data_IF_795219937406
#
_entry.id   IF_795219937406
#
_cell.length_a   1.000
_cell.length_b   1.000
_cell.length_c   1.000
_cell.angle_alpha   90.00
_cell.angle_beta   90.00
_cell.angle_gamma   90.00
#
_symmetry.space_group_name_H-M   'P 1'
#
loop_
_entity.id
_entity.type
_entity.pdbx_description
1 polymer ?
#
# COMPACT_ATOMS: atom_id res chain seq x y z
N UNK A 1 -0.20 15.22 -3.73
CA UNK A 1 0.19 14.94 -2.41
C UNK A 1 1.26 13.92 -2.54
N UNK A 2 2.55 13.91 -2.48
CA UNK A 2 3.21 12.43 -2.76
C UNK A 2 2.62 11.48 -1.55
N UNK A 3 1.74 10.49 -1.80
CA UNK A 3 1.23 9.57 -0.95
C UNK A 3 2.28 8.92 0.32
N UNK A 4 3.67 8.83 -0.23
CA UNK A 4 4.39 8.55 0.83
C UNK A 4 4.39 6.71 1.26
N UNK A 5 3.80 6.23 0.03
CA UNK A 5 3.07 5.15 0.65
C UNK A 5 4.07 4.05 -0.10
N UNK A 6 4.37 3.28 0.37
CA UNK A 6 5.51 1.73 0.24
C UNK A 6 5.95 2.24 -1.13
N UNK A 7 7.47 2.10 -0.88
CA UNK A 7 8.73 2.24 -2.34
C UNK A 7 7.99 0.55 -3.12
N UNK A 8 7.43 -0.32 -2.42
CA UNK A 8 7.06 -1.59 -2.81
C UNK A 8 6.17 -2.14 -3.45
N UNK A 9 5.89 -2.18 -4.65
CA UNK A 9 4.64 -2.49 -5.51
C UNK A 9 4.30 -3.52 -5.05
N UNK A 10 3.11 -3.60 -3.84
CA UNK A 10 2.41 -5.39 -3.89
C UNK A 10 1.29 -5.90 -5.12
N UNK A 11 1.91 -6.95 -5.33
CA UNK A 11 1.18 -7.71 -6.46
C UNK A 11 0.38 -8.57 -5.92
N UNK A 12 -1.39 -8.61 -5.54
CA UNK A 12 -1.96 -9.80 -4.69
C UNK A 12 -1.35 -11.11 -5.56
N UNK A 13 -1.59 -12.07 -4.54
CA UNK A 13 -1.06 -13.75 -4.90
C UNK A 13 -1.73 -14.14 -6.25
N UNK A 14 -3.18 -13.97 -5.89
CA UNK A 14 -4.17 -14.18 -7.46
C UNK A 14 -3.51 -13.74 -8.77
N UNK A 15 -2.86 -12.34 -8.70
CA UNK A 15 -2.68 -12.13 -9.91
C UNK A 15 -0.78 -12.43 -10.24
N UNK A 16 -0.36 -13.41 -8.73
CA UNK A 16 1.34 -13.58 -9.05
C UNK A 16 1.55 -15.21 -10.12
N UNK A 17 0.12 -15.47 -9.44
CA UNK A 17 -0.69 -17.08 -9.96
C UNK A 17 -1.16 -17.19 -11.14
N UNK A 18 -2.15 -16.10 -11.87
CA UNK A 18 -2.43 -15.58 -13.12
C UNK A 18 -0.47 -15.40 -14.08
N UNK A 19 0.10 -14.67 -13.35
CA UNK A 19 1.18 -14.39 -14.30
C UNK A 19 2.22 -15.76 -14.64
N UNK A 20 2.28 -16.33 -13.39
CA UNK A 20 3.29 -17.68 -13.36
C UNK A 20 2.50 -18.55 -14.43
N UNK A 21 1.28 -19.06 -14.49
CA UNK A 21 0.33 -19.85 -15.69
C UNK A 21 0.57 -18.97 -16.62
N UNK A 22 0.80 -17.65 -17.17
CA UNK A 22 1.29 -17.11 -18.36
C UNK A 22 2.29 -17.26 -18.69
N UNK A 23 3.60 -17.83 -17.94
CA UNK A 23 5.15 -17.72 -17.90
C UNK A 23 5.60 -16.57 -17.31
N UNK A 24 5.08 -15.73 -17.15
CA UNK A 24 5.82 -14.71 -16.54
C UNK A 24 5.76 -15.05 -14.66
N UNK A 25 6.92 -14.31 -14.42
CA UNK A 25 7.15 -14.24 -12.90
C UNK A 25 7.54 -12.82 -11.98
N UNK A 26 6.94 -12.27 -11.08
CA UNK A 26 6.74 -11.24 -10.66
C UNK A 26 8.28 -11.27 -9.52
N UNK A 27 8.91 -10.35 -10.04
CA UNK A 27 9.90 -10.30 -9.19
C UNK A 27 10.02 -8.37 -8.23
N UNK A 28 10.26 -8.43 -7.17
CA UNK A 28 10.85 -7.53 -6.11
C UNK A 28 12.11 -6.80 -5.43
N UNK A 29 12.38 -5.26 -5.92
CA UNK A 29 13.70 -5.02 -5.30
C UNK A 29 13.57 -4.71 -3.82
N UNK A 30 14.38 -5.31 -3.28
CA UNK A 30 14.76 -5.29 -1.41
C UNK A 30 16.15 -4.68 -1.58
N UNK A 31 16.64 -3.74 -1.16
CA UNK A 31 17.57 -3.39 -0.66
C UNK A 31 18.55 -3.66 -1.49
N UNK A 32 18.78 -3.39 -3.05
CA UNK A 32 19.27 -3.40 -3.98
C UNK A 32 19.41 -4.71 -4.98
N UNK A 33 18.48 -5.58 -3.91
CA UNK A 33 18.15 -7.04 -4.84
C UNK A 33 17.28 -7.27 -4.99
N UNK A 34 16.91 -8.58 -6.12
CA UNK A 34 16.07 -8.53 -6.79
C UNK A 34 15.62 -10.27 -6.32
N UNK A 35 14.14 -10.14 -5.81
CA UNK A 35 13.78 -11.63 -5.66
C UNK A 35 12.41 -11.27 -6.22
N UNK A 36 12.23 -12.89 -7.00
CA UNK A 36 11.35 -13.80 -7.53
C UNK A 36 10.33 -14.26 -6.33
N UNK A 37 9.20 -13.06 -6.46
CA UNK A 37 8.13 -13.72 -5.12
C UNK A 37 7.26 -14.84 -5.39
N UNK A 38 6.95 -15.19 -4.51
CA UNK A 38 6.16 -16.73 -5.03
C UNK A 38 5.13 -16.37 -5.56
N UNK A 39 4.67 -17.72 -6.23
CA UNK A 39 3.34 -17.57 -7.05
C UNK A 39 1.75 -17.56 -5.79
N UNK A 40 1.92 -17.94 -5.16
CA UNK A 40 1.05 -18.57 -3.93
C UNK A 40 1.75 -17.10 -2.91
N UNK A 41 0.17 -17.15 -2.35
CA UNK A 41 0.00 -16.38 -0.95
C UNK A 41 1.36 -16.86 -0.33
N UNK A 42 2.40 -15.27 0.42
CA UNK A 42 3.35 -16.10 1.56
C UNK A 42 2.91 -16.20 2.94
N UNK A 43 3.37 -16.73 4.07
CA UNK A 43 2.78 -16.76 5.30
C UNK A 43 2.48 -15.42 5.79
N UNK A 44 1.29 -14.65 6.11
CA UNK A 44 1.63 -13.25 6.85
C UNK A 44 0.76 -12.23 5.55
N UNK A 45 0.64 -12.95 4.78
CA UNK A 45 0.53 -11.70 3.70
C UNK A 45 -1.04 -10.88 3.27
N UNK A 46 -2.00 -11.68 3.67
CA UNK A 46 -3.27 -11.26 3.95
C UNK A 46 -3.43 -10.52 5.18
N UNK A 47 -2.25 -10.84 6.29
CA UNK A 47 -2.81 -10.26 7.23
C UNK A 47 -2.43 -8.51 7.72
N UNK A 48 -1.30 -8.42 6.42
CA UNK A 48 -0.66 -7.71 6.25
C UNK A 48 -1.35 -6.85 5.20
N UNK A 49 -1.49 -7.37 4.54
CA UNK A 49 -3.00 -6.51 3.25
C UNK A 49 -3.79 -5.97 4.64
N UNK A 50 -4.50 -6.32 5.21
CA UNK A 50 -5.20 -5.65 6.12
C UNK A 50 -4.83 -4.61 7.07
N UNK A 51 -4.01 -4.64 7.43
CA UNK A 51 -3.42 -3.83 8.62
C UNK A 51 -2.82 -2.75 7.36
N UNK A 52 -2.34 -3.03 6.24
CA UNK A 52 -1.99 -2.02 5.10
C UNK A 52 -3.27 -0.56 5.31
N UNK A 53 -4.19 -1.50 4.52
CA UNK A 53 -5.46 -0.76 4.25
C UNK A 53 -6.00 0.09 5.35
N UNK A 54 -5.79 -0.44 7.05
CA UNK A 54 -6.35 0.18 7.67
C UNK A 54 -5.69 1.01 7.85
N UNK A 55 -4.06 1.03 7.80
CA UNK A 55 -3.15 2.24 8.11
C UNK A 55 -3.55 3.17 6.85
N UNK A 56 -4.01 2.87 5.43
CA UNK A 56 -4.41 3.97 4.72
C UNK A 56 -5.37 4.86 5.11
N UNK A 57 -6.66 3.99 5.36
CA UNK A 57 -7.70 4.34 6.20
C UNK A 57 -7.23 5.40 7.24
N UNK A 58 -6.92 5.35 7.92
CA UNK A 58 -6.13 5.95 9.53
C UNK A 58 -5.27 7.49 9.13
N UNK A 59 -4.65 7.11 8.23
CA UNK A 59 -3.58 7.93 7.30
C UNK A 59 -4.52 9.14 6.50
N UNK A 60 -5.93 8.66 6.37
CA UNK A 60 -6.32 9.49 4.93
C UNK A 60 -7.64 10.24 6.41
N UNK A 61 -7.64 9.47 6.69
CA UNK A 61 -9.05 10.10 8.16
C UNK A 61 -7.94 11.37 8.75
N UNK A 62 -6.65 11.36 9.03
CA UNK A 62 -6.05 12.22 9.49
C UNK A 62 -5.72 13.16 8.43
N UNK A 63 -5.43 13.17 7.12
CA UNK A 63 -5.45 13.86 6.54
C UNK A 63 -6.22 15.17 5.86
N UNK A 64 -7.67 14.33 6.12
CA UNK A 64 -9.02 15.14 6.00
C UNK A 64 -9.59 15.77 6.94
N UNK A 65 -9.48 15.47 8.07
CA UNK A 65 -9.92 15.86 9.23
C UNK A 65 -9.15 17.68 9.53
N UNK A 66 -8.27 17.70 9.00
CA UNK A 66 -7.55 18.72 8.50
C UNK A 66 -8.08 19.91 7.38
N UNK A 67 -8.94 19.34 6.82
CA UNK A 67 -9.27 20.07 6.00
C UNK A 67 -10.77 20.27 5.78
N UNK A 68 -11.44 21.25 5.17
CA UNK A 68 -12.65 21.89 4.87
C UNK A 68 -13.54 20.86 4.38
N UNK A 69 -15.19 20.82 5.22
CA UNK A 69 -15.62 19.42 4.90
C UNK A 69 -15.76 19.45 3.87
N UNK A 70 -16.46 20.43 2.96
CA UNK A 70 -16.87 20.66 1.71
C UNK A 70 -15.62 20.05 0.46
N UNK A 71 -13.96 20.05 1.14
CA UNK A 71 -13.51 19.48 0.69
C UNK A 71 -13.65 17.99 0.38
N UNK A 72 -13.60 17.40 1.27
CA UNK A 72 -13.26 15.68 1.72
C UNK A 72 -13.84 14.66 0.16
N UNK A 73 -14.65 14.81 -0.13
CA UNK A 73 -14.84 13.88 -1.47
C UNK A 73 -14.61 14.43 -3.00
N UNK A 74 -14.23 15.29 -2.94
CA UNK A 74 -13.16 16.14 -3.98
C UNK A 74 -11.76 15.66 -3.91
N UNK A 75 -11.15 15.65 -2.21
CA UNK A 75 -10.02 15.29 -2.37
C UNK A 75 -9.72 13.87 -2.17
N UNK A 76 -11.03 12.76 -1.92
CA UNK A 76 -10.75 11.65 -1.57
C UNK A 76 -10.73 10.74 -3.00
N UNK A 77 -11.66 11.01 -4.49
CA UNK A 77 -11.93 10.84 -5.29
C UNK A 77 -10.56 11.09 -6.40
N UNK A 78 -9.57 12.72 -6.13
CA UNK A 78 -8.53 12.36 -6.10
C UNK A 78 -7.02 11.32 -5.93
N UNK A 79 -7.65 11.09 -4.69
CA UNK A 79 -6.94 9.83 -4.00
C UNK A 79 -7.17 8.52 -4.11
N UNK A 80 -8.33 7.87 -4.72
CA UNK A 80 -8.49 6.96 -5.31
C UNK A 80 -7.97 6.65 -6.88
N UNK A 81 -7.65 7.78 -7.58
CA UNK A 81 -7.55 7.64 -8.85
C UNK A 81 -5.95 7.60 -8.76
N UNK A 82 -5.09 8.38 -7.54
CA UNK A 82 -4.12 8.21 -7.43
C UNK A 82 -3.30 6.88 -6.88
N UNK A 83 -4.95 5.62 -5.81
CA UNK A 83 -4.08 4.73 -5.79
C UNK A 83 -4.29 3.57 -6.56
N UNK A 84 -5.10 3.95 -7.62
CA UNK A 84 -5.39 3.04 -8.39
C UNK A 84 -4.21 3.11 -9.34
N UNK A 85 -3.94 4.97 -10.19
CA UNK A 85 -2.73 4.55 -11.32
C UNK A 85 -1.77 3.97 -10.20
N UNK A 86 -1.25 4.42 -9.40
CA UNK A 86 0.05 3.78 -8.93
C UNK A 86 -0.04 1.48 -8.52
N UNK A 87 -1.59 1.51 -8.54
CA UNK A 87 -0.91 0.11 -8.44
C UNK A 87 -0.93 -0.60 -6.74
N UNK A 88 -1.63 0.43 -6.16
CA UNK A 88 -1.55 0.45 -4.66
C UNK A 88 -3.02 -0.66 -3.98
N UNK A 89 -4.10 -0.08 -4.91
CA UNK A 89 -5.05 -0.53 -4.40
C UNK A 89 -5.51 -1.59 -5.74
N UNK A 90 -6.76 -2.46 -5.39
CA UNK A 90 -7.47 -3.04 -6.59
C UNK A 90 -8.59 -2.51 -6.58
N UNK A 91 -9.48 -2.44 -7.79
CA UNK A 91 -10.46 -1.72 -7.23
C UNK A 91 -11.49 -1.84 -6.48
N UNK A 92 -12.36 -2.85 -6.23
CA UNK A 92 -12.72 -3.16 -4.89
C UNK A 92 -12.12 -2.81 -3.71
N UNK A 93 -10.96 -2.72 -3.09
CA UNK A 93 -10.39 -2.05 -2.36
C UNK A 93 -10.44 -0.78 -2.39
N UNK A 94 -9.83 -0.22 -3.55
CA UNK A 94 -9.94 1.55 -3.19
C UNK A 94 -11.63 2.15 -2.99
N UNK A 95 -12.81 1.20 -3.37
CA UNK A 95 -14.19 1.36 -2.85
C UNK A 95 -14.53 1.09 -1.50
N UNK A 96 -13.54 -0.02 -0.44
CA UNK A 96 -13.85 -0.37 0.71
C UNK A 96 -12.74 0.57 1.81
N UNK A 97 -11.63 1.39 1.24
CA UNK A 97 -10.90 2.42 1.57
C UNK A 97 -11.51 3.45 1.70
N UNK A 98 -12.40 4.16 0.64
CA UNK A 98 -13.03 5.10 0.61
C UNK A 98 -14.28 5.40 1.24
N UNK A 99 -15.24 4.06 2.08
CA UNK A 99 -16.07 3.99 2.60
C UNK A 99 -15.56 4.08 3.76
N UNK A 100 -14.28 3.36 4.56
CA UNK A 100 -14.02 3.14 5.62
C UNK A 100 -13.20 4.81 5.78
N UNK A 101 -13.09 5.24 5.41
CA UNK A 101 -12.32 6.99 5.50
C UNK A 101 -13.72 7.95 5.51
N UNK A 102 -14.86 7.49 5.07
CA UNK A 102 -15.88 8.59 5.34
C UNK A 102 -16.79 8.15 5.95
N UNK A 103 -17.04 6.96 6.81
CA UNK A 103 -17.40 6.51 7.80
C UNK A 103 -16.79 6.98 8.73
N UNK A 104 -15.73 6.56 8.90
CA UNK A 104 -14.45 7.26 10.11
C UNK A 104 -14.40 8.47 10.25
N UNK A 105 -14.61 9.47 9.26
CA UNK A 105 -14.36 11.04 9.59
C UNK A 105 -15.85 11.11 9.75
N UNK A 106 -17.20 10.57 9.87
CA UNK A 106 -18.42 10.57 10.00
C UNK A 106 -19.00 11.03 11.66
N UNK A 107 -18.22 9.87 11.77
CA UNK A 107 -18.25 9.05 13.40
C UNK A 107 -17.21 10.71 14.54
N UNK A 108 -16.55 10.93 13.76
CA UNK A 108 -15.99 12.18 14.49
C UNK A 108 -16.70 13.75 15.04
N UNK A 109 -16.55 13.81 16.41
CA UNK A 109 -17.22 15.34 16.83
C UNK A 109 -16.28 16.16 16.36
N UNK A 110 -16.64 17.29 16.07
CA UNK A 110 -16.16 18.96 16.43
C UNK A 110 -14.91 18.29 17.20
N UNK A 111 -14.96 18.00 18.36
CA UNK A 111 -14.22 17.95 20.23
C UNK A 111 -12.91 16.59 19.14
N UNK A 112 -12.94 15.82 18.45
CA UNK A 112 -12.61 14.83 18.16
C UNK A 112 -11.59 15.54 16.59
N UNK A 113 -11.95 16.46 16.04
CA UNK A 113 -11.21 17.07 15.01
C UNK A 113 -10.21 17.92 15.40
N UNK A 114 -10.71 18.47 16.27
CA UNK A 114 -9.63 20.03 17.08
C UNK A 114 -8.29 18.86 17.96
N UNK A 115 -9.30 17.55 18.58
CA UNK A 115 -7.70 16.83 18.91
C UNK A 115 -6.91 16.21 17.80
N UNK A 116 -7.49 15.83 17.12
CA UNK A 116 -6.17 15.49 15.99
C UNK A 116 -5.47 16.72 15.05
N UNK A 117 -6.02 17.88 14.99
CA UNK A 117 -5.66 19.34 14.57
C UNK A 117 -4.49 19.40 15.11
N UNK A 118 -4.54 19.45 16.93
CA UNK A 118 -3.68 19.90 17.60
C UNK A 118 -2.90 19.10 18.24
N UNK A 119 -2.79 17.75 17.96
CA UNK A 119 -1.82 16.06 18.01
C UNK A 119 -0.87 16.33 16.30
N UNK A 120 -1.48 17.13 15.60
CA UNK A 120 -1.16 16.60 14.25
C UNK A 120 0.35 16.02 13.94
N UNK A 121 1.44 17.08 14.33
CA UNK A 121 2.55 16.75 14.43
C UNK A 121 3.07 15.17 15.18
N UNK A 122 2.02 14.85 16.09
CA UNK A 122 2.36 13.53 16.68
C UNK A 122 1.73 12.03 16.26
N UNK A 123 0.83 12.02 15.67
CA UNK A 123 -0.32 11.86 14.70
C UNK A 123 0.61 11.53 13.24
N UNK A 124 1.25 12.42 12.67
CA UNK A 124 1.97 12.51 11.53
C UNK A 124 3.30 11.60 11.71
N UNK A 125 4.14 11.55 13.05
CA UNK A 125 5.35 11.13 13.31
C UNK A 125 4.38 9.20 13.46
N UNK A 126 3.62 9.26 14.31
CA UNK A 126 3.24 7.73 14.82
C UNK A 126 2.49 6.97 13.07
N UNK A 127 1.68 7.59 12.39
CA UNK A 127 1.23 6.86 11.35
C UNK A 127 2.72 6.63 9.75
N UNK A 128 3.78 7.94 9.85
CA UNK A 128 4.89 7.48 9.02
C UNK A 128 5.43 6.27 9.54
N UNK A 129 5.56 6.41 11.17
CA UNK A 129 6.22 5.01 11.61
C UNK A 129 5.52 3.86 11.00
N UNK A 130 4.10 3.60 11.23
CA UNK A 130 3.72 2.73 11.11
C UNK A 130 3.86 2.22 9.95
N UNK A 131 3.61 3.11 8.72
CA UNK A 131 3.77 3.08 7.31
C UNK A 131 5.18 1.89 6.56
N UNK A 132 6.33 2.70 7.82
CA UNK A 132 7.59 1.92 7.53
C UNK A 132 7.89 0.68 7.89
N UNK A 133 7.00 0.38 9.14
CA UNK A 133 6.98 -1.24 9.80
C UNK A 133 6.24 -1.93 9.21
N UNK A 134 5.48 -1.23 8.23
CA UNK A 134 4.46 -2.44 7.47
C UNK A 134 5.09 -2.72 6.31
N UNK A 135 6.25 -1.71 5.78
CA UNK A 135 7.01 -1.54 4.66
C UNK A 135 7.78 -2.46 4.85
N UNK A 136 8.57 -2.58 5.76
CA UNK A 136 9.41 -3.70 6.27
C UNK A 136 9.27 -4.96 6.59
N UNK A 137 7.62 -4.99 7.14
CA UNK A 137 7.37 -6.53 7.02
C UNK A 137 7.23 -6.68 5.68
N UNK A 138 6.51 -6.18 4.37
CA UNK A 138 6.28 -6.88 3.18
C UNK A 138 8.00 -6.94 2.90
N UNK A 139 8.88 -6.54 2.43
CA UNK A 139 10.38 -6.23 2.78
C UNK A 139 10.85 -7.96 3.11
N UNK A 140 10.71 -8.15 4.57
CA UNK A 140 11.05 -9.51 5.20
C UNK A 140 9.91 -10.35 4.48
N UNK A 141 9.01 -10.47 4.40
CA UNK A 141 8.21 -11.22 3.99
C UNK A 141 8.44 -12.23 2.04
N UNK A 142 9.04 -10.60 1.51
CA UNK A 142 9.86 -11.32 0.36
C UNK A 142 11.03 -11.83 0.43
N UNK A 143 12.12 -11.53 1.60
CA UNK A 143 13.19 -12.30 1.60
C UNK A 143 12.89 -13.61 2.26
N UNK A 144 12.38 -13.58 3.15
CA UNK A 144 11.68 -14.81 3.59
C UNK A 144 11.38 -15.88 2.45
N UNK A 145 10.27 -15.79 1.65
CA UNK A 145 9.66 -16.75 0.86
C UNK A 145 10.19 -16.30 -0.65
N UNK A 146 10.75 -15.42 -1.32
CA UNK A 146 11.64 -15.42 -2.65
C UNK A 146 12.55 -15.80 -2.76
N UNK A 147 12.49 -16.19 -3.97
CA UNK A 147 14.00 -17.07 -4.48
C UNK A 147 14.62 -15.64 -5.05
N UNK A 148 16.07 -15.23 -4.58
CA UNK A 148 16.92 -14.28 -5.40
C UNK A 148 17.07 -15.00 -6.37
N UNK A 149 17.24 -13.61 -7.29
CA UNK A 149 17.20 -13.59 -8.94
C UNK A 149 18.41 -13.16 -8.96
N UNK A 150 19.66 -13.79 -9.49
CA UNK A 150 20.91 -13.33 -10.08
C UNK A 150 20.78 -12.35 -11.38
N UNK A 151 20.84 -10.89 -11.61
CA UNK A 151 21.22 -10.10 -12.69
C UNK A 151 21.97 -11.15 -13.73
N UNK A 152 21.17 -11.84 -14.44
CA UNK A 152 21.62 -12.40 -15.73
C UNK A 152 22.16 -14.01 -15.22
N UNK A 153 21.51 -14.36 -15.93
CA UNK A 153 21.94 -16.02 -16.49
C UNK A 153 20.76 -17.32 -17.38
N UNK A 154 19.81 -17.14 -17.21
CA UNK A 154 18.80 -17.62 -17.71
C UNK A 154 17.84 -17.08 -18.41
N UNK A 155 17.85 -17.37 -19.62
CA UNK A 155 16.89 -17.00 -20.74
C UNK A 155 15.55 -16.82 -21.00
N UNK A 156 14.92 -17.21 -19.72
CA UNK A 156 13.10 -16.87 -19.67
C UNK A 156 13.52 -15.72 -19.89
N UNK A 157 12.64 -14.89 -20.43
CA UNK A 157 11.76 -13.42 -20.86
C UNK A 157 11.06 -13.20 -18.82
N UNK A 158 11.99 -12.50 -18.24
CA UNK A 158 11.82 -12.03 -17.17
C UNK A 158 10.96 -10.78 -17.58
N UNK A 159 9.63 -11.03 -16.79
CA UNK A 159 8.88 -9.54 -16.70
C UNK A 159 9.31 -8.96 -15.81
N UNK A 160 10.42 -8.10 -15.68
CA UNK A 160 11.05 -6.74 -14.91
C UNK A 160 9.77 -5.65 -14.52
N UNK A 161 8.66 -6.25 -13.99
CA UNK A 161 7.95 -4.19 -13.23
C UNK A 161 9.01 -3.28 -13.19
N UNK A 162 9.65 -2.55 -13.79
CA UNK A 162 10.14 -1.19 -13.18
C UNK A 162 9.29 -0.67 -13.41
N UNK A 163 9.20 -0.38 -11.87
CA UNK A 163 8.58 0.95 -10.92
C UNK A 163 9.24 1.81 -11.14
N UNK A 164 8.94 2.67 -11.89
CA UNK A 164 9.81 4.32 -11.76
C UNK A 164 9.29 5.05 -10.79
N UNK A 165 10.28 5.92 -10.36
CA UNK A 165 9.69 6.70 -9.30
C UNK A 165 8.74 7.80 -9.64
#
# INVERSE_FOLDING_TARGET
>A
MKLGLSHLAYVPATTRATMSRLGAVIALEVDGLIYAVPSREMPGEVEWRADYMKWMVRRFVHYLARRPKDEWVTTLLEVEAEAVQKQLLLNVETEAFSEGVLLSLQDLSSSDLQLLANNAALHDVELKSAGEALDNRLAGMVISHGTRVEPGLDGKKEFRMKVAP
#
